data_IF_082469620019
#
_entry.id   IF_082469620019
#
_cell.length_a   1.000
_cell.length_b   1.000
_cell.length_c   1.000
_cell.angle_alpha   90.00
_cell.angle_beta   90.00
_cell.angle_gamma   90.00
#
_symmetry.space_group_name_H-M   'P 1'
#
loop_
_entity.id
_entity.type
_entity.pdbx_description
1 polymer ?
#
# COMPACT_ATOMS: atom_id res chain seq x y z
N UNK A 1 -16.71 62.72 -11.95
CA UNK A 1 -17.47 62.05 -11.34
C UNK A 1 -16.99 60.62 -11.61
N UNK A 2 -16.38 60.19 -10.37
CA UNK A 2 -16.03 58.74 -10.28
C UNK A 2 -16.28 58.47 -8.86
N UNK A 3 -17.68 57.14 -8.61
CA UNK A 3 -17.67 56.49 -7.40
C UNK A 3 -17.46 55.34 -7.84
N UNK A 4 -16.64 54.39 -7.22
CA UNK A 4 -16.56 54.19 -5.80
C UNK A 4 -17.09 52.92 -5.38
N UNK A 5 -16.78 51.39 -5.44
CA UNK A 5 -17.07 50.25 -4.33
C UNK A 5 -16.01 49.20 -4.67
N UNK A 6 -15.09 48.28 -4.07
CA UNK A 6 -14.93 48.48 -2.72
C UNK A 6 -13.67 47.92 -2.21
N UNK A 7 -12.74 48.39 -2.03
CA UNK A 7 -11.66 46.91 -1.32
C UNK A 7 -11.76 47.11 0.13
N UNK A 8 -11.51 45.60 0.64
CA UNK A 8 -11.04 45.18 1.64
C UNK A 8 -11.42 43.48 2.21
N UNK A 9 -10.50 42.67 2.67
CA UNK A 9 -9.33 42.86 4.27
C UNK A 9 -9.14 41.92 3.69
N UNK A 10 -7.95 41.23 4.30
CA UNK A 10 -7.57 40.28 4.84
C UNK A 10 -7.65 40.21 6.28
N UNK A 11 -8.15 39.56 7.77
CA UNK A 11 -7.92 39.68 8.57
C UNK A 11 -7.38 38.10 9.01
N UNK A 12 -6.16 37.99 8.66
CA UNK A 12 -5.49 36.77 9.68
C UNK A 12 -5.41 37.60 11.60
N UNK A 13 -6.18 36.70 12.35
CA UNK A 13 -5.74 36.88 13.63
C UNK A 13 -4.92 36.18 14.47
N UNK A 14 -4.02 37.01 14.87
CA UNK A 14 -2.73 36.50 15.80
C UNK A 14 -3.24 36.52 17.31
N UNK A 15 -3.32 35.25 18.01
CA UNK A 15 -2.89 35.92 19.71
C UNK A 15 -1.49 34.59 19.90
N UNK A 16 -0.98 35.81 20.26
CA UNK A 16 0.19 35.16 21.10
C UNK A 16 0.33 34.69 22.54
N UNK A 17 0.68 34.01 23.41
CA UNK A 17 1.41 34.11 24.50
C UNK A 17 2.92 33.53 24.74
N UNK A 18 3.65 33.96 24.97
CA UNK A 18 4.65 34.16 26.04
C UNK A 18 4.84 33.53 27.01
N UNK A 19 5.63 32.73 27.60
CA UNK A 19 7.47 33.33 26.98
C UNK A 19 7.87 31.64 28.24
N UNK A 20 9.23 31.74 28.83
CA UNK A 20 10.75 31.34 28.42
C UNK A 20 11.40 30.01 29.35
N UNK A 21 12.32 30.09 28.68
CA UNK A 21 13.93 29.28 29.50
C UNK A 21 14.14 28.15 29.35
N UNK A 22 15.17 27.55 28.83
CA UNK A 22 16.51 27.88 29.27
C UNK A 22 17.24 26.87 28.23
N UNK A 23 18.49 27.69 28.23
CA UNK A 23 19.97 26.94 27.24
C UNK A 23 20.00 25.37 27.07
N UNK A 24 20.70 25.24 25.83
CA UNK A 24 22.26 25.85 26.33
C UNK A 24 23.32 25.53 24.58
N UNK A 25 23.67 26.31 23.86
CA UNK A 25 24.51 25.91 22.41
C UNK A 25 26.09 26.03 22.77
N UNK A 26 26.52 24.56 22.57
CA UNK A 26 28.02 24.83 22.21
C UNK A 26 28.67 23.57 21.29
N UNK A 27 29.02 24.39 20.29
CA UNK A 27 30.34 25.07 20.47
C UNK A 27 31.54 24.04 20.34
N UNK A 28 32.22 24.06 19.23
CA UNK A 28 33.23 23.29 18.68
C UNK A 28 33.61 23.93 17.72
N UNK A 29 34.33 24.57 17.26
CA UNK A 29 35.40 25.52 15.81
C UNK A 29 36.80 24.78 16.10
N UNK A 30 37.21 24.10 15.19
CA UNK A 30 38.18 24.41 14.83
C UNK A 30 39.57 23.73 14.82
N UNK A 31 40.37 23.51 14.17
CA UNK A 31 41.99 23.32 13.85
C UNK A 31 42.36 21.65 13.92
N UNK A 32 43.55 20.92 12.82
CA UNK A 32 44.64 22.38 11.81
C UNK A 32 44.18 20.87 10.60
N UNK A 33 44.49 21.94 9.40
CA UNK A 33 45.47 21.54 8.57
C UNK A 33 46.64 20.34 7.98
N UNK A 34 46.15 20.09 6.95
CA UNK A 34 47.07 20.27 5.75
C UNK A 34 47.82 18.75 5.30
N UNK A 35 47.64 17.58 5.16
CA UNK A 35 48.87 17.15 3.49
C UNK A 35 48.52 16.42 2.84
N UNK A 36 48.55 16.85 1.36
CA UNK A 36 48.25 16.45 0.16
C UNK A 36 49.17 15.12 0.32
N UNK A 37 48.19 14.09 -0.17
CA UNK A 37 49.38 13.03 -0.52
C UNK A 37 47.67 11.82 -1.89
N UNK A 38 48.09 11.90 -2.63
CA UNK A 38 47.55 10.82 -4.32
C UNK A 38 47.83 9.25 -3.66
N UNK A 39 46.54 8.64 -3.44
CA UNK A 39 46.85 7.43 -4.79
C UNK A 39 45.55 6.85 -4.32
N UNK A 40 44.86 6.23 -5.47
CA UNK A 40 43.90 5.03 -5.51
C UNK A 40 42.80 4.87 -5.20
N UNK A 41 41.65 4.91 -5.70
CA UNK A 41 40.39 4.70 -5.71
C UNK A 41 40.19 3.04 -6.06
N UNK A 42 39.17 2.96 -5.04
CA UNK A 42 38.45 1.44 -4.42
C UNK A 42 36.95 1.47 -4.53
N UNK A 43 36.42 1.40 -5.78
CA UNK A 43 35.23 1.37 -5.47
C UNK A 43 34.82 -0.10 -4.50
N UNK A 44 34.33 0.58 -3.12
CA UNK A 44 33.18 -0.81 -2.75
C UNK A 44 32.41 -0.80 -3.08
N UNK A 45 31.42 -1.64 -3.59
CA UNK A 45 30.55 -2.19 -3.89
C UNK A 45 29.89 -2.91 -2.47
N UNK A 46 29.05 -2.15 -2.15
CA UNK A 46 27.69 -2.17 -1.44
C UNK A 46 27.38 -4.01 -1.82
N UNK A 47 27.71 -4.60 -1.65
CA UNK A 47 26.88 -6.04 -2.24
C UNK A 47 25.38 -6.64 -0.94
N UNK A 48 24.19 -6.05 -2.10
CA UNK A 48 23.08 -6.53 -1.45
C UNK A 48 22.59 -8.12 -1.46
N UNK A 49 22.55 -8.56 -0.67
CA UNK A 49 22.03 -10.39 -0.49
C UNK A 49 21.36 -10.73 -1.89
N UNK A 50 21.94 -11.46 -2.11
CA UNK A 50 21.51 -12.10 -3.75
C UNK A 50 19.97 -12.75 -2.95
N UNK A 51 18.58 -12.63 -3.73
CA UNK A 51 17.40 -13.64 -3.79
C UNK A 51 17.91 -15.22 -3.87
N UNK A 52 19.26 -14.96 -4.57
CA UNK A 52 19.54 -16.50 -5.20
C UNK A 52 19.78 -17.92 -3.97
N UNK A 53 20.91 -16.70 -2.88
CA UNK A 53 20.94 -17.23 -1.43
C UNK A 53 19.21 -17.91 -0.76
N UNK A 54 18.67 -16.81 -0.52
CA UNK A 54 17.33 -17.58 0.21
C UNK A 54 16.72 -18.73 0.04
N UNK A 55 16.47 -18.92 -1.47
CA UNK A 55 15.92 -20.17 -2.26
C UNK A 55 17.21 -20.84 -1.93
N UNK A 56 18.53 -20.97 -1.86
CA UNK A 56 19.07 -22.01 -1.93
C UNK A 56 19.31 -22.73 -0.26
N UNK A 57 18.86 -21.65 0.55
CA UNK A 57 18.54 -22.06 2.47
C UNK A 57 17.36 -22.48 2.37
N UNK A 58 16.48 -22.32 1.86
CA UNK A 58 15.06 -23.03 1.85
C UNK A 58 14.84 -24.70 1.73
N UNK A 59 15.37 -24.22 0.51
CA UNK A 59 15.61 -25.87 -0.16
C UNK A 59 16.79 -26.70 0.27
N UNK A 60 17.70 -26.14 1.12
CA UNK A 60 18.93 -26.87 2.38
C UNK A 60 18.23 -26.96 3.52
N UNK A 61 17.35 -26.30 4.43
CA UNK A 61 16.65 -26.02 5.06
C UNK A 61 15.64 -27.24 5.07
N UNK A 62 15.02 -27.56 4.16
CA UNK A 62 13.83 -29.35 3.93
C UNK A 62 14.56 -30.47 3.91
N UNK A 63 15.59 -30.13 3.03
CA UNK A 63 16.77 -31.52 2.97
C UNK A 63 17.37 -32.04 4.09
N UNK A 64 17.62 -30.80 4.94
CA UNK A 64 18.09 -31.18 6.30
C UNK A 64 17.06 -31.47 7.28
N UNK A 65 15.65 -31.14 7.40
CA UNK A 65 14.62 -31.72 7.87
C UNK A 65 14.39 -33.08 7.08
N UNK A 66 14.46 -33.15 6.28
CA UNK A 66 14.31 -34.50 5.42
C UNK A 66 15.14 -35.64 6.49
N UNK A 67 16.67 -35.24 6.16
CA UNK A 67 17.16 -35.62 6.26
C UNK A 67 17.49 -35.91 8.15
N UNK A 68 16.93 -35.39 9.40
CA UNK A 68 17.04 -34.98 10.41
C UNK A 68 15.91 -36.54 10.27
N UNK A 69 14.69 -36.15 9.46
CA UNK A 69 13.60 -37.03 9.68
C UNK A 69 13.87 -38.61 9.27
N UNK A 70 14.70 -38.73 8.70
CA UNK A 70 15.17 -39.78 7.74
C UNK A 70 16.40 -40.60 9.07
N UNK A 71 17.36 -40.01 9.51
CA UNK A 71 18.13 -40.27 10.70
C UNK A 71 17.16 -40.88 11.95
N UNK A 72 16.06 -40.43 12.34
CA UNK A 72 15.18 -40.40 13.15
C UNK A 72 14.36 -42.15 12.49
N UNK A 73 13.90 -41.99 11.83
CA UNK A 73 13.40 -43.09 11.11
C UNK A 73 14.17 -44.01 10.82
N UNK A 74 15.81 -44.45 10.08
CA UNK A 74 16.86 -45.28 10.78
C UNK A 74 17.28 -45.68 11.88
N UNK A 75 17.16 -44.71 12.83
CA UNK A 75 17.41 -45.28 14.35
C UNK A 75 16.21 -45.96 15.23
N UNK A 76 15.05 -45.32 14.71
CA UNK A 76 13.79 -46.53 15.14
C UNK A 76 13.73 -47.61 14.27
N UNK A 77 14.62 -48.05 13.09
CA UNK A 77 14.13 -49.11 12.35
C UNK A 77 15.22 -50.28 12.62
N UNK A 78 16.10 -49.26 12.70
CA UNK A 78 17.54 -50.60 12.68
C UNK A 78 18.51 -50.46 13.52
N UNK A 79 17.63 -49.12 15.05
CA UNK A 79 18.55 -49.15 16.17
C UNK A 79 20.19 -48.71 15.66
N UNK A 80 20.66 -48.99 16.99
CA UNK A 80 22.04 -48.84 17.04
C UNK A 80 22.74 -49.73 16.15
N UNK A 81 22.36 -50.99 15.44
CA UNK A 81 22.96 -52.31 15.04
C UNK A 81 23.39 -51.81 13.24
N UNK A 82 22.77 -50.59 13.11
CA UNK A 82 23.17 -50.04 11.79
C UNK A 82 24.80 -49.69 11.05
N UNK A 83 25.69 -50.26 11.64
CA UNK A 83 27.06 -50.47 11.37
C UNK A 83 27.14 -52.34 10.85
N UNK A 84 26.39 -53.15 10.55
CA UNK A 84 26.34 -54.18 10.11
C UNK A 84 25.45 -54.77 9.23
N UNK A 85 26.05 -54.77 8.10
CA UNK A 85 24.77 -55.32 6.87
C UNK A 85 24.28 -56.27 6.76
N UNK A 86 23.24 -56.27 7.63
CA UNK A 86 21.76 -56.96 7.37
C UNK A 86 20.40 -56.87 7.03
N UNK A 87 20.21 -56.71 6.09
CA UNK A 87 18.52 -56.20 6.35
C UNK A 87 17.90 -57.13 7.50
N UNK A 88 17.19 -56.22 8.56
CA UNK A 88 16.84 -56.52 9.64
C UNK A 88 15.08 -56.71 9.07
N UNK A 89 14.73 -58.31 8.64
CA UNK A 89 13.61 -58.33 8.21
C UNK A 89 12.52 -58.24 9.02
N UNK A 90 12.35 -56.52 9.06
CA UNK A 90 11.33 -56.16 10.32
C UNK A 90 10.08 -56.78 9.88
N UNK A 91 9.75 -56.34 8.60
CA UNK A 91 8.21 -57.14 7.57
C UNK A 91 8.09 -58.68 8.26
N UNK A 92 9.30 -59.08 8.19
CA UNK A 92 8.88 -61.13 8.13
C UNK A 92 8.73 -60.93 9.61
N UNK A 93 9.80 -60.89 10.21
CA UNK A 93 9.53 -60.86 11.99
C UNK A 93 7.98 -60.39 12.46
N UNK A 94 7.36 -59.04 12.05
CA UNK A 94 6.43 -58.46 11.92
C UNK A 94 5.25 -59.29 11.91
N UNK A 95 5.31 -59.50 10.82
CA UNK A 95 4.18 -60.67 10.27
C UNK A 95 4.59 -61.85 11.00
N UNK A 96 5.52 -62.29 11.58
CA UNK A 96 5.20 -63.77 11.82
C UNK A 96 4.86 -63.19 13.76
N UNK A 97 5.37 -61.93 14.40
CA UNK A 97 4.61 -61.90 15.64
C UNK A 97 2.69 -61.06 15.35
N UNK A 98 2.41 -60.80 14.94
CA UNK A 98 1.42 -60.85 14.47
C UNK A 98 0.43 -61.74 14.09
N UNK A 99 1.11 -62.62 13.48
CA UNK A 99 0.32 -63.92 13.05
C UNK A 99 0.45 -65.05 14.33
N UNK A 100 1.58 -64.97 15.45
CA UNK A 100 1.54 -65.56 16.51
C UNK A 100 0.92 -64.59 17.78
N UNK A 101 0.16 -63.64 17.55
CA UNK A 101 -0.58 -62.84 18.46
C UNK A 101 -2.09 -62.83 17.85
N UNK A 102 -2.44 -63.01 16.77
CA UNK A 102 -3.88 -62.80 15.89
C UNK A 102 -4.20 -64.30 16.38
N UNK A 103 -3.61 -65.53 16.32
CA UNK A 103 -3.41 -66.76 16.66
C UNK A 103 -3.47 -66.91 18.32
N UNK A 104 -2.34 -66.15 19.34
CA UNK A 104 -3.19 -66.14 20.21
C UNK A 104 -4.62 -65.66 21.34
N UNK A 105 -4.59 -64.49 20.46
CA UNK A 105 -5.64 -63.76 20.28
C UNK A 105 -7.10 -64.28 19.92
N UNK A 106 -6.98 -65.55 19.20
CA UNK A 106 -8.10 -65.93 18.34
C UNK A 106 -8.44 -67.63 19.18
N UNK A 107 -7.78 -67.85 20.08
CA UNK A 107 -7.50 -69.20 21.02
C UNK A 107 -7.84 -68.50 22.23
N UNK A 108 -8.42 -67.43 22.37
CA UNK A 108 -8.78 -66.96 23.69
C UNK A 108 -9.68 -66.14 24.02
N UNK A 109 -10.92 -66.07 23.73
CA UNK A 109 -12.10 -65.20 23.51
C UNK A 109 -12.02 -63.98 24.56
N UNK A 110 -11.34 -64.24 25.86
CA UNK A 110 -11.31 -63.19 26.73
C UNK A 110 -10.03 -62.25 25.72
N UNK A 111 -9.18 -62.96 25.37
CA UNK A 111 -8.13 -61.65 24.69
C UNK A 111 -8.60 -60.98 23.50
N UNK A 112 -9.47 -61.79 22.66
CA UNK A 112 -10.28 -61.44 21.27
C UNK A 112 -11.48 -59.91 21.96
N UNK A 113 -11.95 -60.27 23.37
CA UNK A 113 -12.88 -59.08 23.63
C UNK A 113 -12.16 -58.14 24.03
N UNK A 114 -10.60 -58.03 24.49
CA UNK A 114 -10.23 -57.27 25.19
C UNK A 114 -9.34 -56.61 23.97
N UNK A 115 -8.96 -57.16 22.69
CA UNK A 115 -8.21 -56.34 21.65
C UNK A 115 -9.21 -56.01 21.14
N UNK A 116 -10.51 -55.66 20.56
CA UNK A 116 -11.61 -55.32 20.47
C UNK A 116 -11.94 -54.02 21.19
N UNK A 117 -12.35 -53.91 22.08
CA UNK A 117 -12.00 -53.54 23.56
C UNK A 117 -11.44 -52.23 23.65
N UNK A 118 -10.03 -52.71 23.27
CA UNK A 118 -8.86 -51.50 23.25
C UNK A 118 -8.85 -50.74 22.73
N UNK A 119 -9.61 -51.06 21.03
CA UNK A 119 -9.66 -49.86 20.02
C UNK A 119 -10.78 -49.11 20.73
N UNK A 120 -11.65 -49.70 21.28
CA UNK A 120 -13.13 -48.68 21.81
C UNK A 120 -12.73 -47.94 22.72
N UNK A 121 -11.79 -48.49 23.93
CA UNK A 121 -10.99 -47.70 25.13
C UNK A 121 -10.10 -46.37 24.55
N UNK A 122 -9.19 -46.77 23.55
CA UNK A 122 -8.72 -45.76 22.62
C UNK A 122 -9.82 -44.72 22.42
N UNK A 123 -10.52 -44.93 21.79
CA UNK A 123 -11.73 -43.95 21.49
C UNK A 123 -11.88 -42.98 22.77
N UNK A 124 -12.66 -43.82 23.86
CA UNK A 124 -12.97 -43.08 25.15
C UNK A 124 -11.51 -42.52 25.52
N UNK A 125 -10.44 -42.53 25.82
CA UNK A 125 -9.14 -41.86 26.24
C UNK A 125 -8.82 -40.79 25.07
N UNK A 126 -9.82 -40.48 24.09
CA UNK A 126 -9.32 -39.40 23.20
C UNK A 126 -9.75 -38.39 23.98
N UNK A 127 -8.89 -37.48 24.54
CA UNK A 127 -9.70 -36.07 25.12
C UNK A 127 -10.50 -35.08 24.51
N UNK A 128 -10.22 -35.25 22.81
CA UNK A 128 -11.47 -34.70 22.36
C UNK A 128 -12.79 -35.28 22.36
N UNK A 129 -12.54 -36.38 22.49
CA UNK A 129 -13.94 -37.23 22.54
C UNK A 129 -14.84 -37.20 23.52
N UNK A 130 -14.23 -37.05 25.09
CA UNK A 130 -14.69 -36.89 26.35
C UNK A 130 -15.26 -35.43 26.43
N UNK A 131 -14.77 -34.54 25.74
CA UNK A 131 -14.95 -33.46 25.87
C UNK A 131 -16.01 -32.50 24.82
N UNK A 132 -16.40 -33.49 24.22
CA UNK A 132 -17.93 -33.38 23.53
C UNK A 132 -18.87 -33.80 24.01
N UNK A 133 -18.85 -35.12 24.49
CA UNK A 133 -20.35 -35.88 25.45
C UNK A 133 -20.10 -35.16 26.79
N UNK A 134 -19.40 -34.45 27.57
CA UNK A 134 -19.04 -34.09 28.98
C UNK A 134 -19.99 -33.04 29.49
N UNK A 135 -20.41 -31.47 28.55
CA UNK A 135 -21.12 -30.67 29.28
C UNK A 135 -22.27 -30.77 29.44
N UNK A 136 -22.41 -31.04 30.27
CA UNK A 136 -24.11 -31.68 31.17
C UNK A 136 -25.02 -30.15 30.70
N UNK A 137 -26.35 -30.43 30.62
CA UNK A 137 -27.31 -29.37 30.14
C UNK A 137 -27.21 -28.28 31.29
N UNK A 138 -26.82 -28.34 32.51
CA UNK A 138 -26.66 -27.37 33.46
C UNK A 138 -25.62 -26.75 33.12
N UNK A 139 -24.21 -27.09 32.61
CA UNK A 139 -22.94 -26.32 32.10
C UNK A 139 -23.65 -25.56 30.47
N UNK A 140 -24.18 -25.77 29.85
CA UNK A 140 -24.44 -25.58 28.53
C UNK A 140 -25.21 -24.12 28.86
N UNK A 141 -26.61 -24.54 29.91
CA UNK A 141 -27.30 -22.72 30.26
C UNK A 141 -26.26 -21.65 30.84
N UNK A 142 -25.32 -22.23 31.89
CA UNK A 142 -24.73 -21.11 32.18
C UNK A 142 -23.74 -20.79 31.26
N UNK A 143 -23.09 -21.55 30.16
CA UNK A 143 -22.73 -20.68 29.12
C UNK A 143 -23.05 -19.79 28.32
N UNK A 144 -24.46 -20.02 28.24
CA UNK A 144 -25.50 -19.60 27.10
C UNK A 144 -25.35 -18.09 28.05
N UNK A 145 -25.95 -18.10 29.17
CA UNK A 145 -26.31 -16.86 30.58
C UNK A 145 -25.02 -15.88 30.19
N UNK A 146 -23.61 -16.96 30.58
CA UNK A 146 -22.86 -15.73 30.55
C UNK A 146 -22.48 -15.20 29.08
N UNK A 147 -22.59 -15.69 28.38
CA UNK A 147 -22.43 -15.04 26.69
C UNK A 147 -23.38 -14.32 26.00
N UNK A 148 -24.67 -14.42 26.83
CA UNK A 148 -25.52 -13.44 26.52
C UNK A 148 -25.60 -12.12 25.93
N UNK A 149 -25.01 -11.27 26.50
CA UNK A 149 -24.07 -10.17 26.25
C UNK A 149 -23.87 -10.20 25.04
N UNK A 150 -23.00 -10.98 24.66
CA UNK A 150 -21.33 -11.42 23.87
C UNK A 150 -22.45 -11.88 22.48
N UNK A 151 -23.80 -12.79 22.41
CA UNK A 151 -24.36 -13.17 21.49
C UNK A 151 -25.15 -11.95 20.95
N UNK A 152 -25.76 -11.45 22.15
CA UNK A 152 -26.45 -10.01 21.68
C UNK A 152 -26.12 -9.35 20.79
N UNK A 153 -24.90 -8.75 21.82
CA UNK A 153 -23.63 -8.25 20.80
C UNK A 153 -23.09 -8.43 19.23
N UNK A 154 -23.35 -9.66 18.91
CA UNK A 154 -23.21 -10.16 17.56
C UNK A 154 -24.24 -10.30 16.89
N UNK A 155 -25.01 -10.28 17.75
CA UNK A 155 -26.72 -10.16 16.34
C UNK A 155 -26.73 -8.97 16.34
N UNK A 156 -27.25 -8.25 17.31
CA UNK A 156 -27.27 -6.57 16.59
C UNK A 156 -25.93 -6.08 15.45
N UNK A 157 -24.81 -6.52 15.41
CA UNK A 157 -23.77 -6.07 14.66
C UNK A 157 -23.73 -7.03 13.58
N UNK A 158 -24.42 -8.75 13.36
CA UNK A 158 -24.91 -8.42 12.23
C UNK A 158 -26.21 -8.13 11.65
N UNK A 159 -27.53 -7.48 12.32
CA UNK A 159 -28.10 -6.37 12.28
C UNK A 159 -27.73 -5.52 11.13
N UNK A 160 -26.53 -5.07 11.64
CA UNK A 160 -26.14 -3.68 10.98
C UNK A 160 -25.35 -4.36 9.76
N UNK A 161 -24.97 -5.11 9.92
CA UNK A 161 -24.25 -5.42 8.37
C UNK A 161 -24.88 -5.67 7.64
N UNK A 162 -26.26 -6.46 8.04
CA UNK A 162 -27.52 -7.04 6.66
C UNK A 162 -28.11 -6.04 6.44
N UNK A 163 -28.42 -4.68 7.54
CA UNK A 163 -28.70 -3.71 6.89
C UNK A 163 -28.42 -2.70 6.03
N UNK A 164 -26.83 -2.27 5.93
CA UNK A 164 -25.62 -2.37 5.08
C UNK A 164 -25.51 -2.59 3.44
N UNK A 165 -25.78 -4.08 3.67
CA UNK A 165 -25.67 -4.96 2.43
C UNK A 165 -26.22 -4.67 1.58
N UNK A 166 -27.48 -3.70 1.47
CA UNK A 166 -28.42 -3.19 0.20
C UNK A 166 -27.54 -2.05 -0.07
N UNK A 167 -26.61 -1.22 0.82
CA UNK A 167 -26.08 -0.23 -0.07
C UNK A 167 -24.86 -0.26 -0.82
N UNK A 168 -24.59 -1.64 -0.86
CA UNK A 168 -23.12 -2.19 -1.72
C UNK A 168 -23.95 -2.30 -3.16
N UNK A 169 -24.64 -2.96 -3.50
CA UNK A 169 -25.74 -2.80 -4.11
C UNK A 169 -26.31 -1.92 -4.70
N UNK A 170 -26.39 -0.50 -4.10
CA UNK A 170 -26.66 0.39 -4.71
C UNK A 170 -26.48 0.91 -6.51
N UNK A 171 -27.45 1.13 -7.21
CA UNK A 171 -27.35 1.98 -8.50
C UNK A 171 -26.21 3.30 -8.87
N UNK A 172 -25.97 3.38 -6.99
CA UNK A 172 -24.74 5.03 -7.45
C UNK A 172 -23.52 4.55 -7.36
N UNK A 173 -23.15 2.94 -6.59
CA UNK A 173 -22.01 2.88 -6.82
C UNK A 173 -21.57 1.97 -8.39
N UNK A 174 -22.77 1.53 -8.68
CA UNK A 174 -22.96 0.60 -10.00
C UNK A 174 -22.54 1.54 -11.04
N UNK A 175 -23.31 2.99 -11.00
CA UNK A 175 -23.57 3.71 -12.16
C UNK A 175 -21.92 4.55 -12.02
N UNK A 176 -20.54 4.26 -11.01
CA UNK A 176 -19.48 5.16 -11.47
C UNK A 176 -18.55 5.04 -12.14
N UNK A 177 -18.70 3.79 -12.81
CA UNK A 177 -18.11 3.59 -13.92
C UNK A 177 -18.63 4.74 -15.42
N UNK A 178 -19.84 4.33 -15.56
CA UNK A 178 -20.59 5.29 -16.56
C UNK A 178 -20.12 6.46 -16.65
N UNK A 179 -20.17 6.81 -15.11
CA UNK A 179 -20.07 8.85 -15.16
C UNK A 179 -18.86 9.23 -15.31
N UNK A 180 -17.66 8.20 -14.38
CA UNK A 180 -16.32 8.37 -14.68
C UNK A 180 -15.80 8.29 -16.25
N UNK A 181 -16.77 7.60 -17.37
CA UNK A 181 -16.50 7.74 -18.82
C UNK A 181 -16.76 9.13 -19.45
N UNK A 182 -18.42 9.86 -18.43
CA UNK A 182 -18.92 10.75 -19.24
C UNK A 182 -17.88 12.04 -18.67
N UNK A 183 -17.11 11.82 -17.23
CA UNK A 183 -16.43 12.91 -16.82
C UNK A 183 -14.94 13.24 -17.16
N UNK A 184 -14.44 11.84 -17.69
CA UNK A 184 -13.63 11.79 -18.69
C UNK A 184 -13.55 12.43 -20.03
N UNK A 185 -14.33 12.57 -20.63
CA UNK A 185 -14.97 13.00 -22.02
C UNK A 185 -15.04 14.51 -21.91
N UNK A 186 -15.79 14.94 -20.90
CA UNK A 186 -16.57 16.03 -20.42
C UNK A 186 -14.67 16.77 -19.74
N UNK A 187 -13.74 16.15 -19.50
CA UNK A 187 -12.75 16.99 -19.08
C UNK A 187 -11.66 17.31 -20.15
N UNK A 188 -11.40 16.14 -21.61
CA UNK A 188 -11.20 16.21 -22.66
C UNK A 188 -11.78 17.59 -23.71
N UNK A 189 -13.02 17.80 -23.29
CA UNK A 189 -13.45 18.61 -23.97
C UNK A 189 -13.42 20.54 -23.49
N UNK A 190 -13.27 20.34 -21.97
CA UNK A 190 -12.53 21.67 -21.58
C UNK A 190 -11.53 21.65 -21.77
N UNK A 191 -10.27 21.20 -21.84
CA UNK A 191 -9.06 21.04 -21.81
C UNK A 191 -8.72 21.55 -23.39
N UNK A 192 -9.81 21.38 -24.33
CA UNK A 192 -9.54 21.63 -25.86
C UNK A 192 -10.43 22.99 -25.77
N UNK A 193 -11.34 22.77 -25.33
CA UNK A 193 -12.13 24.73 -24.71
C UNK A 193 -11.16 25.79 -24.57
N UNK A 194 -10.47 25.27 -23.51
CA UNK A 194 -9.35 26.00 -22.77
C UNK A 194 -7.89 26.30 -23.50
N UNK A 195 -7.75 25.65 -24.73
CA UNK A 195 -6.50 25.80 -25.16
C UNK A 195 -6.90 26.67 -26.82
N UNK A 196 -8.26 26.35 -26.43
CA UNK A 196 -8.79 26.91 -28.14
C UNK A 196 -9.35 28.97 -27.65
N UNK A 197 -9.37 29.55 -26.25
CA UNK A 197 -9.91 29.81 -25.69
C UNK A 197 -9.04 30.76 -25.03
N UNK A 198 -7.47 30.64 -24.66
CA UNK A 198 -6.10 30.64 -25.32
C UNK A 198 -5.70 31.35 -26.20
N UNK A 199 -5.36 30.55 -27.21
CA UNK A 199 -5.08 30.85 -28.79
C UNK A 199 -5.88 32.03 -29.63
N UNK A 200 -7.31 31.95 -29.11
CA UNK A 200 -8.24 33.36 -29.71
C UNK A 200 -7.80 34.52 -28.93
N UNK A 201 -7.56 34.20 -27.52
CA UNK A 201 -7.00 35.65 -26.67
C UNK A 201 -6.06 36.30 -26.99
N UNK A 202 -4.86 35.41 -27.31
CA UNK A 202 -3.38 35.49 -28.18
C UNK A 202 -3.46 36.69 -29.24
N UNK A 203 -4.88 35.49 -29.87
CA UNK A 203 -4.74 36.59 -31.28
C UNK A 203 -5.66 37.77 -31.22
N UNK A 204 -6.70 38.06 -30.32
CA UNK A 204 -7.35 39.16 -30.29
C UNK A 204 -6.07 39.95 -29.67
N UNK A 205 -5.28 39.86 -28.91
CA UNK A 205 -4.25 40.89 -28.08
C UNK A 205 -3.34 41.71 -29.09
N UNK A 206 -2.93 40.26 -30.00
CA UNK A 206 -1.92 40.67 -31.06
C UNK A 206 -2.79 41.57 -32.27
N UNK A 207 -4.47 41.30 -32.62
CA UNK A 207 -4.67 42.23 -33.21
C UNK A 207 -5.00 43.90 -32.81
N UNK A 208 -5.17 43.88 -31.39
CA UNK A 208 -5.06 44.87 -30.35
C UNK A 208 -3.90 46.00 -30.80
N UNK A 209 -2.95 44.93 -30.41
CA UNK A 209 -1.50 45.28 -30.66
C UNK A 209 -0.73 46.33 -31.97
N UNK A 210 -1.38 45.77 -32.93
CA UNK A 210 -1.62 45.94 -34.29
C UNK A 210 -2.09 46.89 -35.04
N UNK A 211 -3.25 46.82 -34.29
CA UNK A 211 -4.41 48.14 -34.31
C UNK A 211 -3.75 49.74 -33.55
N UNK A 212 -3.39 49.22 -32.65
CA UNK A 212 -2.58 50.54 -32.10
C UNK A 212 -1.60 50.93 -32.49
N UNK A 213 -0.55 49.85 -32.84
CA UNK A 213 -0.03 50.22 -34.17
C UNK A 213 0.10 51.36 -35.19
N UNK A 214 -0.54 50.70 -35.89
CA UNK A 214 -1.39 51.49 -37.10
C UNK A 214 -1.92 52.83 -36.34
N UNK A 215 -2.53 53.04 -35.64
CA UNK A 215 -3.11 54.15 -35.17
C UNK A 215 -2.06 55.02 -34.48
N UNK A 216 -1.03 54.68 -34.09
CA UNK A 216 0.02 55.64 -33.30
C UNK A 216 1.10 56.07 -34.48
N UNK A 217 0.82 55.23 -35.68
CA UNK A 217 1.83 55.86 -37.25
C UNK A 217 0.84 57.13 -37.81
N UNK A 218 -0.54 56.72 -37.60
CA UNK A 218 -1.44 57.18 -38.67
C UNK A 218 -1.40 58.76 -37.89
N UNK A 219 -1.29 59.08 -36.65
CA UNK A 219 -0.95 59.96 -35.69
C UNK A 219 -0.19 60.47 -35.85
N UNK A 220 0.89 60.02 -36.11
CA UNK A 220 2.34 60.58 -36.10
C UNK A 220 2.27 61.27 -37.81
N UNK A 221 1.74 60.66 -38.65
CA UNK A 221 1.61 61.16 -40.18
C UNK A 221 0.84 62.32 -40.07
N UNK A 222 -0.59 62.34 -39.32
CA UNK A 222 -1.16 63.15 -39.53
C UNK A 222 -0.56 64.59 -38.79
N UNK A 223 0.30 64.85 -38.01
CA UNK A 223 1.16 65.43 -37.61
C UNK A 223 2.20 65.69 -38.30
N UNK A 224 3.05 65.47 -38.70
CA UNK A 224 3.96 65.76 -40.55
C UNK A 224 3.13 66.16 -41.28
N UNK A 225 2.22 65.78 -41.71
CA UNK A 225 1.47 66.66 -42.91
C UNK A 225 1.22 67.80 -42.01
N UNK A 226 0.36 67.95 -40.96
CA UNK A 226 0.03 69.58 -40.23
C UNK A 226 1.50 70.06 -40.00
N UNK A 227 2.63 69.39 -39.76
CA UNK A 227 3.83 70.41 -39.78
C UNK A 227 4.44 71.09 -41.04
N UNK A 228 3.75 69.81 -42.13
CA UNK A 228 4.85 70.30 -43.58
C UNK A 228 3.51 71.32 -44.31
N UNK A 229 2.39 71.42 -43.50
CA UNK A 229 1.62 72.22 -44.00
C UNK A 229 1.65 73.62 -43.50
N UNK A 230 1.80 74.08 -41.92
CA UNK A 230 2.69 75.13 -41.78
C UNK A 230 3.73 75.58 -42.30
N UNK A 231 4.56 74.89 -42.72
CA UNK A 231 5.73 75.40 -43.17
C UNK A 231 5.49 76.14 -44.81
N UNK A 232 4.71 75.41 -45.55
CA UNK A 232 4.22 76.03 -46.74
C UNK A 232 3.32 77.06 -46.63
N UNK A 233 2.55 77.28 -45.45
CA UNK A 233 1.57 78.55 -45.53
C UNK A 233 2.23 79.77 -44.62
N UNK A 234 3.29 79.36 -43.89
CA UNK A 234 4.16 80.55 -43.08
C UNK A 234 4.57 81.59 -44.23
N UNK A 235 3.99 82.57 -44.09
CA UNK A 235 4.00 83.43 -45.16
C UNK A 235 5.66 83.53 -45.95
N UNK A 236 6.08 83.89 -47.30
CA UNK A 236 7.17 83.84 -47.96
C UNK A 236 7.60 85.21 -47.04
N UNK A 237 8.38 85.21 -45.97
CA UNK A 237 9.16 86.13 -45.64
C UNK A 237 10.11 86.85 -46.99
N UNK A 238 9.34 88.16 -47.55
CA UNK A 238 10.24 89.07 -47.87
C UNK A 238 11.19 88.67 -49.01
N UNK A 239 10.12 88.59 -50.24
CA UNK A 239 11.06 89.21 -51.26
C UNK A 239 9.97 90.83 -51.56
N UNK A 240 11.77 91.38 -51.49
CA UNK A 240 11.43 92.94 -51.24
C UNK A 240 11.27 93.05 -52.99
N UNK A 241 9.73 93.52 -53.23
CA UNK A 241 9.69 94.48 -54.46
C UNK A 241 9.74 95.55 -54.32
N UNK A 242 10.41 96.52 -55.29
CA UNK A 242 11.17 97.85 -55.81
C UNK A 242 11.79 98.04 -54.68
#
# INVERSE_FOLDING_TARGET
MWTCWGKGGILRKQSGTESPRHHETNGLHSRAESRTDERKGGIQQTSLPSLRAAEGEMERSSVEDLDARLQALEKRVCGELGKNNRPVKCAESLVRINTALANTANKRERVKILHKKIEDLLKYLDPQFTDYIAVPDAMKLEFILAEEDFLRSQAALLEQVNNLQPLLDSNHIKAVPELTTKVQRLSQIHIEQQNQNEELSAEVRRLFEEYNKMMFLLSKQFTQWDETLRKLEAPKQGQPIE
#
